data_IF_692788061888
#
_entry.id   IF_692788061888
#
_cell.length_a   1.000
_cell.length_b   1.000
_cell.length_c   1.000
_cell.angle_alpha   90.00
_cell.angle_beta   90.00
_cell.angle_gamma   90.00
#
_symmetry.space_group_name_H-M   'P 1'
#
loop_
_entity.id
_entity.type
_entity.pdbx_description
1 polymer ?
#
# COMPACT_ATOMS: atom_id res chain seq x y z
N UNK A 1 -20.89 26.68 12.43
CA UNK A 1 -20.17 26.67 11.24
C UNK A 1 -19.05 27.24 12.09
N UNK A 2 -17.76 26.59 12.41
CA UNK A 2 -16.40 27.40 12.82
C UNK A 2 -15.53 26.73 11.64
N UNK A 3 -15.56 27.65 10.59
CA UNK A 3 -14.15 27.23 9.17
C UNK A 3 -13.35 28.02 9.01
N UNK A 4 -12.29 27.80 9.28
CA UNK A 4 -10.81 28.86 9.37
C UNK A 4 -10.68 28.93 7.80
N UNK A 5 -10.50 30.16 7.85
CA UNK A 5 -10.12 30.54 5.88
C UNK A 5 -8.44 30.66 5.90
N UNK A 6 -7.33 30.34 4.91
CA UNK A 6 -6.32 30.81 5.05
C UNK A 6 -5.78 31.35 3.49
N UNK A 7 -5.74 32.48 3.57
CA UNK A 7 -5.25 33.39 2.62
C UNK A 7 -4.15 33.50 2.17
N UNK A 8 -4.09 33.91 1.03
CA UNK A 8 -2.38 33.80 0.02
C UNK A 8 -3.02 34.90 -0.57
N UNK A 9 -2.15 36.12 -0.71
CA UNK A 9 -1.88 37.36 -1.24
C UNK A 9 -3.25 38.39 -1.33
N UNK A 10 -3.81 38.19 0.02
CA UNK A 10 -5.29 38.55 -0.37
C UNK A 10 -6.71 37.90 -0.17
N UNK A 11 -6.05 36.87 -1.10
CA UNK A 11 -7.24 35.91 -1.63
C UNK A 11 -7.40 34.86 -0.14
N UNK A 12 -8.88 34.02 -0.36
CA UNK A 12 -9.04 32.94 0.25
C UNK A 12 -8.52 31.73 -0.46
N UNK A 13 -7.82 30.99 0.32
CA UNK A 13 -6.83 29.93 -0.91
C UNK A 13 -7.62 28.67 -0.18
N UNK A 14 -7.26 28.29 1.16
CA UNK A 14 -7.94 27.44 1.98
C UNK A 14 -8.73 27.35 2.81
N UNK A 15 -9.85 26.61 3.21
CA UNK A 15 -10.69 26.67 4.00
C UNK A 15 -10.87 24.94 4.98
N UNK A 16 -10.29 25.31 6.11
CA UNK A 16 -10.31 24.23 7.50
C UNK A 16 -11.77 23.93 8.15
N UNK A 17 -12.21 22.50 7.65
CA UNK A 17 -13.42 22.68 8.02
C UNK A 17 -13.46 20.94 9.51
N UNK A 18 -13.90 21.05 10.62
CA UNK A 18 -13.85 19.92 11.08
C UNK A 18 -14.51 18.44 10.20
N UNK A 19 -14.21 17.56 10.33
CA UNK A 19 -14.64 16.60 9.39
C UNK A 19 -15.88 15.88 9.38
N UNK A 20 -16.58 16.04 10.02
CA UNK A 20 -18.06 15.88 10.16
C UNK A 20 -19.09 17.11 9.42
N UNK A 21 -18.35 18.28 9.31
CA UNK A 21 -19.01 19.34 8.54
C UNK A 21 -19.07 19.10 7.33
N UNK A 22 -17.60 18.69 6.95
CA UNK A 22 -17.17 18.28 5.31
C UNK A 22 -18.25 17.38 4.70
N UNK A 23 -17.89 16.30 5.43
CA UNK A 23 -18.91 15.49 5.16
C UNK A 23 -20.42 15.36 5.10
N UNK A 24 -20.75 16.72 5.63
CA UNK A 24 -22.94 16.54 5.73
C UNK A 24 -22.34 17.89 4.54
N UNK A 25 -21.84 18.62 4.07
CA UNK A 25 -21.46 19.31 3.00
C UNK A 25 -21.25 18.43 1.72
N UNK A 26 -20.58 17.50 1.80
CA UNK A 26 -20.81 16.49 0.32
C UNK A 26 -22.28 15.84 0.09
N UNK A 27 -22.94 15.32 1.27
CA UNK A 27 -24.10 14.18 1.48
C UNK A 27 -24.74 15.73 0.78
N UNK A 28 -25.01 16.84 1.51
CA UNK A 28 -25.74 17.66 0.95
C UNK A 28 -25.79 18.37 -0.81
N UNK A 29 -24.88 18.22 -0.93
CA UNK A 29 -24.15 18.64 -2.39
C UNK A 29 -24.55 17.10 -3.43
N UNK A 30 -25.06 16.27 -2.83
CA UNK A 30 -25.45 14.71 -3.72
C UNK A 30 -24.28 14.30 -3.77
N UNK A 31 -23.05 14.46 -3.54
CA UNK A 31 -21.70 13.78 -3.56
C UNK A 31 -21.26 12.99 -2.55
N UNK A 32 -21.43 11.43 -2.57
CA UNK A 32 -20.73 10.68 -2.12
C UNK A 32 -19.36 10.90 -1.80
N UNK A 33 -19.04 11.33 -0.49
CA UNK A 33 -17.62 11.06 -0.07
C UNK A 33 -16.96 9.97 -0.68
N UNK A 34 -16.11 10.29 -1.69
CA UNK A 34 -15.26 8.80 -2.67
C UNK A 34 -13.83 9.08 -1.58
N UNK A 35 -13.82 8.19 -0.76
CA UNK A 35 -12.96 8.24 -0.06
C UNK A 35 -11.43 8.99 0.02
N UNK A 36 -10.82 9.28 0.56
CA UNK A 36 -9.60 9.78 0.27
C UNK A 36 -8.84 9.36 -0.32
N UNK A 37 -8.38 9.35 -1.29
CA UNK A 37 -7.25 8.68 -2.09
C UNK A 37 -6.35 8.44 -1.20
N UNK A 38 -6.41 7.36 0.34
CA UNK A 38 -5.66 6.24 0.78
C UNK A 38 -5.30 5.14 -0.79
N UNK A 39 -3.93 5.61 -1.51
CA UNK A 39 -3.58 4.57 -2.69
C UNK A 39 -3.91 3.48 -2.03
N UNK A 40 -4.97 2.81 -3.15
CA UNK A 40 -5.75 1.51 -2.91
C UNK A 40 -5.06 0.17 -2.34
N UNK A 41 -3.63 0.55 -3.39
CA UNK A 41 -3.08 -0.72 -4.03
C UNK A 41 -1.67 -1.24 -2.90
N UNK A 42 -1.09 0.06 -2.24
CA UNK A 42 0.03 -0.28 -1.61
C UNK A 42 -0.03 -0.35 -0.23
N UNK A 43 -1.36 -0.67 0.67
CA UNK A 43 -0.94 -1.03 1.93
C UNK A 43 -2.16 -2.26 2.46
N UNK A 44 -2.53 -2.65 0.99
CA UNK A 44 -3.26 -3.84 1.84
C UNK A 44 -2.43 -5.10 1.63
N UNK A 45 -2.77 -6.00 2.11
CA UNK A 45 -2.04 -7.63 2.12
C UNK A 45 -1.92 -8.03 0.79
N UNK A 46 -1.22 -8.62 0.57
CA UNK A 46 -1.14 -9.54 -1.09
C UNK A 46 -1.17 -10.65 -0.60
N UNK A 47 -1.55 -11.36 -1.87
CA UNK A 47 -1.57 -13.02 -1.95
C UNK A 47 -0.06 -13.14 -2.17
N UNK A 48 0.44 -14.22 -2.01
CA UNK A 48 1.58 -14.96 -2.24
C UNK A 48 1.87 -15.27 -3.91
N UNK A 49 0.85 -16.00 -4.03
CA UNK A 49 0.75 -16.26 -5.92
C UNK A 49 1.04 -14.76 -6.63
N UNK A 50 1.42 -13.53 -5.91
CA UNK A 50 1.41 -12.14 -6.69
C UNK A 50 3.16 -12.16 -6.34
N UNK A 51 3.87 -12.92 -5.86
CA UNK A 51 5.37 -12.75 -5.27
C UNK A 51 6.25 -12.42 -6.56
N UNK A 52 5.77 -13.15 -7.85
CA UNK A 52 6.98 -13.44 -8.86
C UNK A 52 6.44 -12.27 -9.49
N UNK A 53 5.18 -11.75 -9.73
CA UNK A 53 4.88 -10.64 -10.28
C UNK A 53 5.53 -9.04 -9.82
N UNK A 54 5.12 -9.24 -8.35
CA UNK A 54 6.22 -7.74 -7.16
C UNK A 54 7.19 -7.79 -7.59
N UNK A 55 7.73 -9.01 -7.37
CA UNK A 55 9.07 -9.15 -7.85
C UNK A 55 9.70 -8.20 -8.71
N UNK A 56 9.53 -9.01 -10.09
CA UNK A 56 9.56 -8.40 -11.63
C UNK A 56 8.66 -7.03 -11.80
N UNK A 57 8.04 -6.49 -10.97
CA UNK A 57 7.57 -5.34 -11.10
C UNK A 57 8.25 -4.18 -10.63
N UNK A 58 9.04 -4.72 -9.86
CA UNK A 58 10.51 -4.21 -9.04
C UNK A 58 12.01 -4.41 -9.96
N UNK A 59 11.72 -4.73 -11.12
CA UNK A 59 13.47 -5.60 -12.11
C UNK A 59 14.10 -6.17 -10.93
N UNK A 60 13.46 -6.67 -9.91
CA UNK A 60 14.99 -8.07 -8.92
C UNK A 60 14.87 -9.35 -9.80
N UNK A 61 15.97 -9.59 -10.29
CA UNK A 61 15.94 -11.36 -10.33
C UNK A 61 16.02 -12.22 -9.42
N UNK A 62 15.52 -13.20 -9.47
CA UNK A 62 15.36 -14.03 -8.38
C UNK A 62 16.12 -14.25 -7.43
N UNK A 63 17.64 -14.18 -7.87
CA UNK A 63 18.90 -14.29 -7.28
C UNK A 63 19.02 -13.25 -6.42
N UNK A 64 18.57 -12.14 -6.31
CA UNK A 64 18.88 -10.48 -6.13
C UNK A 64 17.58 -10.33 -4.70
N UNK A 65 16.47 -11.26 -5.04
CA UNK A 65 15.65 -10.81 -3.73
C UNK A 65 16.05 -11.99 -3.10
N UNK A 66 16.61 -13.21 -3.59
CA UNK A 66 17.27 -14.21 -2.27
C UNK A 66 17.88 -14.13 -1.63
N UNK A 67 18.72 -13.65 -1.72
CA UNK A 67 20.34 -12.13 -1.70
C UNK A 67 19.62 -11.40 -0.20
N UNK A 68 18.75 -10.79 -1.08
CA UNK A 68 18.17 -9.54 -0.23
C UNK A 68 17.34 -10.12 1.71
N UNK A 69 16.72 -11.19 1.11
CA UNK A 69 15.65 -11.98 1.89
C UNK A 69 16.68 -12.95 2.86
N UNK A 70 17.76 -13.47 2.52
CA UNK A 70 19.24 -13.90 2.84
C UNK A 70 18.50 -16.07 2.48
N UNK A 71 17.93 -16.27 1.91
CA UNK A 71 17.66 -17.37 1.66
C UNK A 71 18.29 -17.60 0.35
N UNK A 72 18.06 -19.45 -0.35
CA UNK A 72 18.80 -19.81 -1.30
C UNK A 72 17.96 -19.75 -2.82
N UNK A 73 18.54 -18.87 -3.80
CA UNK A 73 17.64 -18.89 -5.42
C UNK A 73 16.52 -19.63 -5.41
N UNK A 74 17.12 -21.30 -4.75
CA UNK A 74 16.20 -22.40 -5.32
C UNK A 74 14.90 -22.52 -4.64
N UNK A 75 15.30 -22.14 -3.04
CA UNK A 75 14.38 -21.74 -1.92
C UNK A 75 12.98 -20.73 -2.23
N UNK A 76 13.74 -19.67 -2.99
CA UNK A 76 12.75 -18.78 -3.55
C UNK A 76 12.03 -19.10 -4.68
N UNK A 77 12.52 -19.96 -5.34
CA UNK A 77 12.05 -20.82 -7.02
C UNK A 77 11.02 -21.26 -6.31
N UNK A 78 10.66 -22.52 -5.30
CA UNK A 78 9.74 -23.00 -4.35
C UNK A 78 8.90 -22.72 -3.82
N UNK A 79 9.09 -20.92 -3.58
CA UNK A 79 7.66 -20.41 -2.97
C UNK A 79 7.14 -19.90 -3.77
N UNK A 80 8.06 -19.25 -5.17
CA UNK A 80 7.24 -18.40 -6.11
C UNK A 80 6.27 -19.70 -7.03
N UNK A 81 6.66 -21.00 -6.73
CA UNK A 81 6.04 -21.73 -7.60
C UNK A 81 4.81 -22.58 -6.82
N UNK A 82 4.63 -21.55 -5.67
CA UNK A 82 3.94 -22.86 -4.71
C UNK A 82 4.38 -24.17 -3.67
N UNK A 83 5.24 -24.36 -4.29
CA UNK A 83 5.70 -26.04 -4.29
C UNK A 83 5.82 -25.57 -2.48
N UNK A 84 6.45 -24.57 -1.62
CA UNK A 84 6.64 -24.03 -0.33
C UNK A 84 6.13 -23.43 0.24
N UNK A 85 5.60 -23.42 1.56
CA UNK A 85 5.27 -22.19 1.91
C UNK A 85 6.24 -21.84 3.14
N UNK A 86 6.47 -20.49 3.03
CA UNK A 86 7.85 -19.73 3.94
C UNK A 86 6.99 -19.67 5.54
N UNK A 87 7.98 -19.71 6.41
CA UNK A 87 7.85 -18.63 7.87
C UNK A 87 7.05 -17.80 7.65
N UNK A 88 6.74 -16.99 9.08
CA UNK A 88 6.67 -15.90 9.36
C UNK A 88 7.65 -14.72 9.18
N UNK A 89 9.07 -15.53 8.86
CA UNK A 89 10.22 -14.69 8.87
C UNK A 89 10.42 -14.06 8.16
N UNK A 90 10.56 -15.02 6.94
CA UNK A 90 10.64 -14.70 5.74
C UNK A 90 9.74 -14.12 5.10
N UNK A 91 8.27 -14.54 5.35
CA UNK A 91 7.53 -13.77 4.91
C UNK A 91 7.19 -11.89 4.95
N UNK A 92 8.07 -11.86 6.53
CA UNK A 92 8.09 -10.42 6.33
C UNK A 92 8.99 -10.03 5.50
N UNK A 93 10.52 -10.85 6.02
CA UNK A 93 11.55 -10.13 5.06
C UNK A 93 11.23 -9.93 3.61
N UNK A 94 10.34 -10.57 2.81
CA UNK A 94 10.23 -10.53 1.38
C UNK A 94 8.87 -9.19 1.37
N UNK A 95 7.99 -9.23 2.50
CA UNK A 95 6.96 -7.79 2.48
C UNK A 95 8.09 -6.33 2.77
N UNK A 96 9.55 -6.63 3.17
CA UNK A 96 10.02 -5.53 3.55
C UNK A 96 10.71 -5.21 2.29
N UNK A 97 11.39 -6.13 1.76
CA UNK A 97 11.97 -6.18 0.35
C UNK A 97 11.07 -5.47 -0.81
N UNK A 98 9.74 -5.99 -0.70
CA UNK A 98 9.38 -5.70 -1.98
C UNK A 98 8.20 -4.40 -1.44
N UNK A 99 8.65 -3.47 -0.14
CA UNK A 99 8.10 -2.54 0.04
C UNK A 99 6.29 -2.64 -0.16
N UNK A 100 5.44 -3.91 0.49
CA UNK A 100 4.57 -4.40 0.88
C UNK A 100 3.99 -4.22 2.37
N UNK A 101 2.87 -4.42 2.97
CA UNK A 101 2.66 -4.21 4.49
C UNK A 101 2.11 -5.72 4.52
N UNK A 102 1.83 -6.47 4.06
CA UNK A 102 1.99 -7.63 4.65
C UNK A 102 1.83 -8.76 3.44
N UNK A 103 1.98 -10.16 4.02
CA UNK A 103 0.97 -11.17 2.72
C UNK A 103 -0.17 -11.59 3.73
N UNK A 104 -1.60 -12.31 2.38
CA UNK A 104 -2.71 -12.66 3.00
C UNK A 104 -2.04 -14.27 3.47
N UNK A 105 -2.72 -14.88 4.70
CA UNK A 105 -2.64 -15.67 5.35
C UNK A 105 -3.63 -17.18 4.79
#
# INVERSE_FOLDING_TARGET
>A
MNVQVIERNGEPEYAVLPWAEYQALLQAAGKSPAVVPSQPDADAPKPLSELTALREGKGLSRDELARAVGISPHYLGMIESGERQPDAAILRALAWVLGISGWQA
#
